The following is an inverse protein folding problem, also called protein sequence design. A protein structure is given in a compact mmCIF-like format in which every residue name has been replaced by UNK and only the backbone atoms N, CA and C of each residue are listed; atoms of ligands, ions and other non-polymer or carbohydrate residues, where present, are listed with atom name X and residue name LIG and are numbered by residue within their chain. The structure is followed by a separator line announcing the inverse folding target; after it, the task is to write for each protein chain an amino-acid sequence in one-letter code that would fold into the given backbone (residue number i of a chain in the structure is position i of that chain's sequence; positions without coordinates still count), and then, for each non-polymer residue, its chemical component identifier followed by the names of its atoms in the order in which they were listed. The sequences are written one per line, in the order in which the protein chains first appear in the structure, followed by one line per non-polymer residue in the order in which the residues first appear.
data_IF_723875677101
#
_entry.id   IF_723875677101
#
_cell.length_a   1.000
_cell.length_b   1.000
_cell.length_c   1.000
_cell.angle_alpha   90.00
_cell.angle_beta   90.00
_cell.angle_gamma   90.00
#
_symmetry.space_group_name_H-M   'P 1'
#
loop_
_entity.id
_entity.type
_entity.pdbx_description
1 polymer ?
#
# COMPACT_ATOMS: atom_id res chain seq x y z
N UNK A 1 63.08 -3.61 -28.94
CA UNK A 1 61.71 -3.00 -28.97
C UNK A 1 60.58 -4.13 -29.49
N UNK A 2 59.68 -4.60 -28.25
CA UNK A 2 58.40 -5.39 -28.74
C UNK A 2 56.99 -4.97 -28.77
N UNK A 3 56.01 -5.44 -29.54
CA UNK A 3 55.00 -4.38 -30.20
C UNK A 3 54.22 -4.27 -28.79
N UNK A 4 53.34 -3.65 -28.43
CA UNK A 4 52.25 -3.09 -27.86
C UNK A 4 51.37 -4.20 -27.98
N UNK A 5 51.16 -4.96 -27.15
CA UNK A 5 49.39 -6.34 -27.43
C UNK A 5 48.66 -5.27 -26.56
N UNK A 6 47.19 -4.64 -27.67
CA UNK A 6 45.67 -4.80 -26.71
C UNK A 6 45.46 -5.39 -26.18
N UNK A 7 45.07 -5.18 -24.80
CA UNK A 7 44.28 -6.28 -24.01
C UNK A 7 43.01 -5.54 -24.62
N UNK A 8 42.44 -6.82 -24.82
CA UNK A 8 40.46 -6.70 -25.28
C UNK A 8 40.12 -6.06 -24.08
N UNK A 9 39.40 -5.16 -23.27
CA UNK A 9 39.04 -4.81 -22.43
C UNK A 9 37.31 -6.08 -22.02
N UNK A 10 37.48 -6.99 -21.53
CA UNK A 10 36.28 -7.66 -21.28
C UNK A 10 35.22 -6.79 -20.74
N UNK A 11 34.62 -6.19 -21.05
CA UNK A 11 33.29 -5.39 -19.97
C UNK A 11 32.97 -6.20 -18.35
N UNK A 12 33.19 -5.92 -17.38
CA UNK A 12 32.43 -6.28 -16.32
C UNK A 12 31.48 -6.53 -16.78
N UNK A 13 30.74 -8.55 -16.95
CA UNK A 13 29.43 -8.67 -16.20
C UNK A 13 29.09 -8.10 -15.04
N UNK A 14 28.27 -7.00 -15.21
CA UNK A 14 27.80 -6.35 -13.97
C UNK A 14 26.87 -7.01 -13.25
N UNK A 15 27.34 -7.65 -12.10
CA UNK A 15 26.35 -8.62 -10.92
C UNK A 15 24.95 -8.31 -10.67
N UNK A 16 24.96 -6.72 -11.19
CA UNK A 16 23.39 -5.92 -10.88
C UNK A 16 22.63 -6.93 -11.92
N UNK A 17 22.66 -7.26 -12.84
CA UNK A 17 21.65 -7.53 -14.06
C UNK A 17 21.01 -9.19 -13.08
N UNK A 18 21.91 -9.87 -11.87
CA UNK A 18 21.54 -11.21 -11.36
C UNK A 18 20.82 -11.00 -10.28
N UNK A 19 20.37 -9.27 -10.10
CA UNK A 19 19.33 -9.43 -8.92
C UNK A 19 17.86 -9.14 -9.49
N UNK A 20 17.47 -10.63 -9.03
CA UNK A 20 16.20 -10.96 -8.73
C UNK A 20 15.06 -10.60 -9.02
N UNK A 21 14.44 -11.16 -10.29
CA UNK A 21 12.93 -11.23 -9.60
C UNK A 21 12.24 -11.65 -8.60
N UNK A 22 12.60 -10.24 -7.43
CA UNK A 22 12.28 -11.02 -6.39
C UNK A 22 10.95 -11.39 -6.04
N UNK A 23 10.62 -13.14 -6.13
CA UNK A 23 9.50 -13.48 -6.10
C UNK A 23 8.43 -13.35 -4.48
N UNK A 24 7.38 -12.20 -5.81
CA UNK A 24 6.80 -11.77 -4.68
C UNK A 24 5.07 -12.84 -4.15
N UNK A 25 5.72 -13.83 -3.85
CA UNK A 25 4.99 -15.38 -3.23
C UNK A 25 5.29 -15.16 -1.76
N UNK A 26 6.72 -14.91 -1.49
CA UNK A 26 7.16 -14.30 -0.15
C UNK A 26 6.60 -13.51 0.51
N UNK A 27 5.79 -12.88 -0.03
CA UNK A 27 4.94 -11.25 0.85
C UNK A 27 3.78 -11.83 0.89
N UNK A 28 3.27 -12.81 -0.34
CA UNK A 28 1.66 -12.65 -0.27
C UNK A 28 1.33 -13.91 0.55
N UNK A 29 2.03 -14.90 0.12
CA UNK A 29 1.70 -16.15 1.33
C UNK A 29 1.67 -16.28 2.59
N UNK A 30 2.57 -15.75 3.24
CA UNK A 30 2.61 -14.88 4.59
C UNK A 30 1.82 -14.22 5.17
N UNK A 31 1.16 -13.06 4.08
CA UNK A 31 0.19 -12.16 4.27
C UNK A 31 -1.20 -12.89 4.39
N UNK A 32 -1.23 -13.87 3.38
CA UNK A 32 -2.31 -14.76 3.25
C UNK A 32 -2.71 -15.85 4.74
N UNK A 33 -1.78 -16.21 4.87
CA UNK A 33 -1.60 -16.98 6.42
C UNK A 33 -2.21 -16.25 7.51
N UNK A 34 -1.76 -14.99 8.00
CA UNK A 34 -1.68 -14.16 8.34
C UNK A 34 -3.51 -13.50 8.53
N UNK A 35 -4.03 -13.60 7.16
CA UNK A 35 -5.41 -12.79 7.23
C UNK A 35 -6.50 -14.25 7.37
N UNK A 36 -6.14 -15.08 7.11
CA UNK A 36 -6.73 -16.68 7.27
C UNK A 36 -6.95 -16.79 8.55
N UNK A 37 -5.67 -17.35 9.73
CA UNK A 37 -5.48 -16.57 11.04
C UNK A 37 -6.32 -15.80 11.86
N UNK A 38 -6.72 -15.15 11.29
CA UNK A 38 -7.73 -13.37 11.44
C UNK A 38 -6.71 -12.56 12.60
N UNK A 39 -5.53 -12.18 11.91
CA UNK A 39 -4.43 -11.49 12.33
C UNK A 39 -4.31 -10.74 10.82
N UNK A 40 -5.70 -9.92 10.21
CA UNK A 40 -5.71 -9.47 9.04
C UNK A 40 -5.30 -7.96 9.21
N UNK A 41 -4.81 -7.27 10.60
CA UNK A 41 -3.89 -6.14 10.59
C UNK A 41 -2.24 -6.45 9.92
N UNK A 42 -2.21 -7.56 10.97
CA UNK A 42 -0.38 -7.76 10.25
C UNK A 42 -0.18 -8.33 8.99
N UNK A 43 -1.48 -8.90 8.38
CA UNK A 43 -1.94 -9.05 7.12
C UNK A 43 -1.65 -7.61 5.97
N UNK A 44 -2.46 -7.04 6.22
CA UNK A 44 -2.30 -5.69 5.68
C UNK A 44 -0.86 -4.99 6.22
N UNK A 45 -0.31 -4.77 7.03
CA UNK A 45 1.00 -4.26 7.73
C UNK A 45 2.37 -4.87 6.35
N UNK A 46 2.35 -6.22 6.30
CA UNK A 46 2.35 -6.85 5.46
C UNK A 46 2.63 -6.72 4.26
N UNK A 47 2.00 -6.36 3.60
CA UNK A 47 1.56 -5.81 2.03
C UNK A 47 1.57 -4.29 2.20
N UNK A 48 1.34 -3.61 2.54
CA UNK A 48 1.35 -2.00 3.02
C UNK A 48 2.44 -1.66 2.74
N UNK A 49 3.71 -2.18 3.68
CA UNK A 49 5.05 -1.61 3.74
C UNK A 49 6.04 -2.15 2.65
N UNK A 50 5.31 -2.71 1.41
CA UNK A 50 5.62 -3.06 0.19
C UNK A 50 4.93 -2.04 -1.04
N UNK A 51 3.86 -1.64 -0.71
CA UNK A 51 3.65 -0.94 -1.75
C UNK A 51 4.36 0.67 -1.35
N UNK A 52 4.78 1.17 -3.27
CA UNK A 52 5.42 2.37 -3.31
C UNK A 52 4.62 3.42 -2.77
N UNK A 53 4.82 4.55 -1.76
CA UNK A 53 3.95 5.56 -1.39
C UNK A 53 3.09 5.58 -2.71
N UNK A 54 3.68 6.08 -3.87
CA UNK A 54 2.75 6.51 -5.14
C UNK A 54 1.35 6.16 -5.34
N UNK A 55 1.83 4.83 -4.92
CA UNK A 55 0.86 3.55 -5.42
C UNK A 55 -0.33 2.92 -4.59
N UNK A 56 -0.33 3.63 -2.75
CA UNK A 56 -1.09 3.31 -1.98
C UNK A 56 -2.44 3.58 -2.34
N UNK A 57 -2.42 5.44 -2.63
CA UNK A 57 -4.01 5.79 -3.35
C UNK A 57 -4.49 4.75 -3.80
N UNK A 58 -4.49 4.62 -4.71
CA UNK A 58 -4.82 3.87 -5.75
C UNK A 58 -5.20 2.24 -5.57
N UNK A 59 -3.91 1.91 -5.23
CA UNK A 59 -4.19 0.13 -4.27
C UNK A 59 -5.80 0.27 -3.29
N UNK A 60 -5.48 1.10 -2.21
CA UNK A 60 -6.48 1.66 -1.54
C UNK A 60 -7.91 1.52 -1.67
N UNK A 61 -8.16 2.49 -3.17
CA UNK A 61 -9.44 2.49 -3.44
C UNK A 61 -10.19 1.48 -4.53
N UNK A 62 -8.99 0.43 -4.70
CA UNK A 62 -9.37 -0.35 -5.61
C UNK A 62 -9.96 -1.58 -4.75
N UNK A 63 -9.48 -1.89 -3.26
CA UNK A 63 -10.30 -2.35 -2.69
C UNK A 63 -11.45 -1.70 -2.13
N UNK A 64 -11.48 -0.51 -1.69
CA UNK A 64 -12.93 0.37 -1.50
C UNK A 64 -13.97 -0.09 -2.00
N UNK A 65 -13.45 0.42 -3.80
CA UNK A 65 -14.55 0.26 -5.07
C UNK A 65 -15.35 -1.07 -4.94
N UNK A 66 -14.31 -2.19 -4.68
CA UNK A 66 -14.97 -3.35 -4.64
C UNK A 66 -16.30 -3.77 -3.86
N UNK A 67 -15.71 -3.19 -2.25
CA UNK A 67 -16.80 -3.17 -1.17
C UNK A 67 -17.85 -1.54 -1.19
N UNK A 68 -17.96 -0.98 -2.28
CA UNK A 68 -18.53 0.09 -2.63
C UNK A 68 -19.83 -0.50 -3.37
N UNK A 69 -19.15 -1.10 -4.41
CA UNK A 69 -20.66 -2.03 -5.12
C UNK A 69 -21.20 -2.60 -4.55
N UNK A 70 -21.09 -3.14 -3.53
CA UNK A 70 -22.33 -3.74 -2.25
C UNK A 70 -23.52 -3.13 -1.71
N UNK A 71 -23.24 -1.86 -1.72
CA UNK A 71 -24.12 -0.85 -1.44
C UNK A 71 -25.01 -0.06 -2.63
N UNK A 72 -26.20 0.87 -1.80
CA UNK A 72 -26.50 2.38 -2.41
C UNK A 72 -25.63 2.74 -2.92
N UNK A 73 -25.49 4.18 -3.39
CA UNK A 73 -24.74 4.88 -3.53
C UNK A 73 -24.48 5.74 -2.13
N UNK A 74 -22.92 6.01 -1.97
CA UNK A 74 -23.07 7.17 -0.73
C UNK A 74 -22.35 8.11 -1.05
N UNK A 75 -22.23 9.42 -1.39
CA UNK A 75 -21.62 10.57 -2.26
C UNK A 75 -20.15 10.87 -1.50
N UNK A 76 -20.32 10.67 -0.25
CA UNK A 76 -19.03 10.77 0.51
C UNK A 76 -17.72 9.52 0.00
N UNK A 77 -18.50 8.49 0.13
CA UNK A 77 -17.76 6.92 -0.31
C UNK A 77 -17.31 7.49 -1.87
N UNK A 78 -17.85 7.42 -2.42
CA UNK A 78 -17.89 7.93 -3.78
C UNK A 78 -16.45 9.03 -4.50
N UNK A 79 -16.85 9.88 -3.05
CA UNK A 79 -15.79 10.95 -3.36
C UNK A 79 -14.61 10.72 -2.51
N UNK A 80 -14.11 9.68 -1.70
CA UNK A 80 -12.78 9.13 -1.79
C UNK A 80 -12.32 8.33 -2.64
N UNK A 81 -12.90 7.50 -3.30
CA UNK A 81 -12.75 6.69 -4.37
C UNK A 81 -11.85 7.12 -5.38
N UNK A 82 -12.70 8.62 -5.82
CA UNK A 82 -12.34 9.53 -7.03
C UNK A 82 -11.51 10.00 -6.49
N UNK A 83 -10.83 10.85 -5.32
CA UNK A 83 -9.79 11.55 -5.03
C UNK A 83 -8.90 10.51 -4.75
N UNK A 84 -8.83 9.17 -4.37
CA UNK A 84 -7.70 8.32 -4.00
C UNK A 84 -7.18 7.65 -6.01
N UNK A 85 -8.04 7.41 -6.46
CA UNK A 85 -7.46 7.14 -8.32
C UNK A 85 -7.48 7.63 -8.75
N UNK A 86 -7.75 9.20 -9.01
CA UNK A 86 -7.03 10.53 -9.82
C UNK A 86 -6.35 11.44 -9.08
N UNK A 87 -5.11 11.02 -8.78
CA UNK A 87 -4.33 12.30 -8.01
C UNK A 87 -4.25 13.20 -8.49
N UNK A 88 -4.21 13.39 -9.89
CA UNK A 88 -3.53 14.56 -10.76
C UNK A 88 -4.82 15.55 -10.92
N UNK A 89 -5.84 14.80 -10.66
CA UNK A 89 -6.99 16.32 -11.08
C UNK A 89 -6.87 17.24 -9.86
N UNK A 90 -6.17 16.87 -8.88
CA UNK A 90 -5.67 17.81 -7.44
C UNK A 90 -4.57 18.46 -7.03
N UNK A 91 -3.27 17.83 -8.19
CA UNK A 91 -2.08 18.59 -8.17
C UNK A 91 -2.19 20.08 -8.82
N UNK A 92 -3.27 20.29 -9.52
CA UNK A 92 -3.30 21.77 -10.08
C UNK A 92 -4.11 22.77 -10.00
N UNK A 93 -2.95 23.85 -9.86
CA UNK A 93 -3.95 25.43 -9.44
C UNK A 93 -3.51 25.60 -7.89
N UNK A 94 -2.00 25.91 -8.00
CA UNK A 94 -2.02 27.01 -6.98
C UNK A 94 -2.48 27.67 -6.06
N UNK A 95 -2.46 26.37 -4.70
CA UNK A 95 -3.57 27.05 -3.69
C UNK A 95 -4.32 25.29 -3.04
N UNK A 96 -5.46 25.30 -2.77
CA UNK A 96 -5.87 24.66 -1.56
C UNK A 96 -6.48 23.20 -1.69
N UNK A 97 -5.22 22.18 -2.19
CA UNK A 97 -5.17 21.07 -1.97
C UNK A 97 -5.42 19.91 -0.69
N UNK A 98 -4.85 20.39 0.40
CA UNK A 98 -4.37 19.54 2.01
C UNK A 98 -5.82 20.44 2.35
N UNK A 99 -6.72 21.36 1.59
CA UNK A 99 -8.29 21.90 2.26
C UNK A 99 -8.66 20.59 1.65
N UNK A 100 -8.92 20.51 0.52
CA UNK A 100 -9.77 19.76 0.13
C UNK A 100 -9.50 17.97 0.28
N UNK A 101 -8.63 17.68 0.12
CA UNK A 101 -8.03 16.53 1.49
C UNK A 101 -8.89 16.44 2.44
N UNK A 102 -8.54 17.12 3.17
CA UNK A 102 -9.26 17.09 4.64
C UNK A 102 -10.79 17.04 4.59
N UNK A 103 -11.16 18.16 3.45
CA UNK A 103 -12.80 18.08 3.33
C UNK A 103 -13.70 16.86 3.33
N UNK A 104 -12.67 16.09 1.92
CA UNK A 104 -13.40 14.43 1.71
C UNK A 104 -13.01 13.54 2.85
N UNK A 105 -11.59 14.03 3.91
CA UNK A 105 -11.67 13.14 5.65
C UNK A 105 -13.25 13.28 6.05
N UNK A 106 -13.44 14.88 6.32
CA UNK A 106 -14.07 15.01 7.23
C UNK A 106 -15.48 14.79 6.96
N UNK A 107 -15.63 14.67 5.63
CA UNK A 107 -16.83 14.37 4.70
C UNK A 107 -17.47 12.20 5.48
N UNK A 108 -16.28 11.81 4.92
CA UNK A 108 -16.41 10.37 5.49
C UNK A 108 -16.32 10.14 6.86
N UNK A 109 -15.71 11.18 7.65
CA UNK A 109 -15.32 10.76 9.23
C UNK A 109 -16.87 10.75 10.03
N UNK A 110 -17.55 12.13 9.27
CA UNK A 110 -19.13 12.40 9.60
C UNK A 110 -20.12 11.34 9.63
N UNK A 111 -19.79 10.47 7.90
CA UNK A 111 -20.61 8.98 7.63
C UNK A 111 -19.95 8.26 8.77
N UNK A 112 -19.14 7.80 8.71
CA UNK A 112 -17.64 7.26 9.89
C UNK A 112 -18.81 7.15 11.06
N UNK A 113 -18.68 8.18 11.74
CA UNK A 113 -19.63 8.26 12.95
C UNK A 113 -21.25 8.21 13.32
N UNK A 114 -21.53 8.41 11.94
CA UNK A 114 -23.07 8.11 11.94
C UNK A 114 -23.57 6.34 11.55
N UNK A 115 -22.42 5.80 11.05
CA UNK A 115 -22.96 4.40 10.67
C UNK A 115 -22.78 3.37 12.40
N UNK A 116 -22.02 4.16 13.35
CA UNK A 116 -21.61 3.63 14.34
C UNK A 116 -23.07 2.44 14.92
N UNK A 117 -24.36 3.03 14.27
CA UNK A 117 -25.50 2.58 14.78
C UNK A 117 -26.19 1.49 13.58
N UNK A 118 -25.89 1.64 12.67
CA UNK A 118 -26.36 1.48 11.63
C UNK A 118 -25.84 -0.49 11.27
N UNK A 119 -26.02 -1.13 10.29
CA UNK A 119 -25.39 -2.54 9.80
C UNK A 119 -24.06 -2.80 9.81
N UNK A 120 -23.52 -3.78 10.20
CA UNK A 120 -22.65 -4.43 10.09
C UNK A 120 -21.65 -4.25 8.86
N UNK A 121 -21.95 -4.54 7.74
CA UNK A 121 -21.23 -3.99 6.39
C UNK A 121 -21.38 -3.25 6.22
N UNK A 122 -22.26 -1.53 6.12
CA UNK A 122 -21.97 -0.80 6.42
C UNK A 122 -21.03 0.06 6.92
N UNK A 123 -21.26 -0.34 8.69
CA UNK A 123 -19.73 -0.10 9.39
C UNK A 123 -18.59 -0.40 8.89
N UNK A 124 -17.96 -1.32 8.55
CA UNK A 124 -17.09 -1.97 7.86
C UNK A 124 -16.56 -0.95 6.60
N UNK A 125 -17.38 -0.72 5.50
CA UNK A 125 -17.18 -0.10 4.46
C UNK A 125 -16.86 1.31 5.11
N UNK A 126 -17.73 1.76 5.99
CA UNK A 126 -17.26 3.65 6.19
C UNK A 126 -15.86 3.77 6.89
N UNK A 127 -15.73 2.53 7.48
CA UNK A 127 -14.12 2.41 8.00
C UNK A 127 -12.80 2.21 7.02
N UNK A 128 -13.49 1.50 6.12
CA UNK A 128 -12.58 0.99 5.16
C UNK A 128 -12.18 2.88 4.26
N UNK A 129 -13.31 3.28 3.92
CA UNK A 129 -13.50 4.91 3.46
C UNK A 129 -12.91 5.53 4.23
N UNK A 130 -12.85 5.88 5.35
CA UNK A 130 -11.80 6.64 6.08
C UNK A 130 -10.48 6.08 6.02
N UNK A 131 -9.82 5.09 6.31
CA UNK A 131 -8.65 4.81 6.21
C UNK A 131 -8.04 4.95 4.42
N UNK A 132 -8.75 4.82 3.65
CA UNK A 132 -8.77 4.95 2.06
C UNK A 132 -8.12 6.80 2.06
N UNK A 133 -8.81 7.37 2.65
CA UNK A 133 -8.58 8.76 3.06
C UNK A 133 -7.72 9.15 3.75
N UNK A 134 -6.88 8.74 4.77
CA UNK A 134 -5.84 8.85 5.61
C UNK A 134 -4.96 8.21 4.72
N UNK A 135 -4.64 7.36 4.27
CA UNK A 135 -4.24 6.52 3.39
C UNK A 135 -3.47 7.50 2.49
N UNK A 136 -4.63 8.32 1.41
CA UNK A 136 -4.58 8.86 0.47
C UNK A 136 -3.47 10.61 0.42
N UNK A 137 -4.06 10.71 1.69
CA UNK A 137 -3.42 11.99 2.72
C UNK A 137 -2.26 11.82 2.69
N UNK A 138 -1.78 11.22 3.42
CA UNK A 138 -0.52 10.55 3.48
C UNK A 138 0.44 10.30 2.78
N UNK A 139 -0.14 9.62 1.27
CA UNK A 139 0.63 9.00 0.13
C UNK A 139 1.28 10.93 -0.32
N UNK A 140 0.36 11.81 -0.16
CA UNK A 140 1.08 13.08 -0.76
C UNK A 140 1.81 14.06 0.16
N UNK A 141 2.16 13.75 1.36
CA UNK A 141 2.72 14.20 1.96
C UNK A 141 2.60 15.58 2.64
N UNK A 142 1.28 16.16 3.17
CA UNK A 142 0.58 17.05 3.50
C UNK A 142 1.35 17.02 4.52
N UNK A 143 1.47 18.31 5.44
CA UNK A 143 1.24 18.56 6.68
C UNK A 143 0.68 17.90 7.95
N UNK A 144 0.55 17.78 9.18
CA UNK A 144 -0.26 16.89 10.21
C UNK A 144 -0.37 15.27 9.42
N UNK A 145 0.40 14.50 9.32
CA UNK A 145 0.16 13.07 8.80
C UNK A 145 -1.07 12.33 9.63
N UNK A 146 -2.05 11.79 9.08
CA UNK A 146 -2.63 10.75 9.94
C UNK A 146 -1.99 9.83 10.17
N UNK A 147 -2.47 8.91 11.37
CA UNK A 147 -2.17 7.56 11.61
C UNK A 147 -0.84 6.63 10.62
N UNK A 148 -0.25 6.52 10.93
CA UNK A 148 0.87 5.67 9.85
C UNK A 148 0.06 4.51 9.81
N UNK A 149 -0.40 3.82 10.37
CA UNK A 149 -0.95 2.07 10.37
C UNK A 149 -2.77 2.04 9.78
N UNK A 150 -2.88 3.32 9.22
CA UNK A 150 -4.13 3.27 8.71
C UNK A 150 -4.06 2.65 7.51
N UNK A 151 -3.55 2.23 6.82
CA UNK A 151 -2.83 1.22 5.52
C UNK A 151 -3.13 -0.09 6.19
N UNK A 152 -2.61 -0.46 7.33
CA UNK A 152 -2.67 -1.71 8.07
C UNK A 152 -3.98 -1.95 8.26
N UNK A 153 -5.11 -1.26 8.86
CA UNK A 153 -6.09 -1.16 8.89
C UNK A 153 -7.48 -1.47 7.79
N UNK A 154 -7.07 -1.28 6.27
CA UNK A 154 -7.51 -1.42 5.30
C UNK A 154 -7.76 -3.32 4.80
N UNK A 155 -6.96 -3.82 5.68
CA UNK A 155 -6.90 -5.25 5.57
C UNK A 155 -8.17 -5.76 6.31
N UNK A 156 -7.95 -5.22 7.65
CA UNK A 156 -8.85 -5.58 8.49
C UNK A 156 -10.24 -5.00 8.46
N UNK A 157 -10.20 -3.99 8.07
CA UNK A 157 -11.87 -3.47 7.25
C UNK A 157 -12.11 -4.16 6.57
N UNK A 158 -11.45 -4.39 5.14
CA UNK A 158 -11.86 -5.68 3.98
C UNK A 158 -12.65 -7.16 4.63
N UNK A 159 -11.51 -7.66 5.49
CA UNK A 159 -12.07 -8.55 6.41
C UNK A 159 -13.59 -8.55 6.56
N UNK A 160 -13.96 -7.21 7.97
CA UNK A 160 -14.77 -6.83 8.18
C UNK A 160 -16.35 -6.82 7.27
N UNK A 161 -16.02 -6.39 5.66
CA UNK A 161 -16.78 -6.36 4.92
C UNK A 161 -17.15 -7.86 4.04
N UNK A 162 -16.28 -8.67 4.25
CA UNK A 162 -16.04 -9.97 3.76
C UNK A 162 -17.04 -10.69 4.48
N UNK A 163 -16.95 -10.72 5.98
CA UNK A 163 -17.68 -11.26 6.84
C UNK A 163 -18.96 -10.81 6.81
N UNK A 164 -19.27 -9.81 7.14
CA UNK A 164 -20.97 -9.09 6.65
C UNK A 164 -21.55 -10.16 5.98
N UNK A 165 -20.95 -10.04 4.06
CA UNK A 165 -21.04 -10.14 3.04
C UNK A 165 -21.25 -11.93 3.64
N UNK A 166 -20.71 -12.86 3.60
CA UNK A 166 -20.59 -14.52 4.06
C UNK A 166 -20.49 -14.74 2.40
N UNK A 167 -19.81 -14.79 1.65
CA UNK A 167 -19.37 -15.08 -0.20
C UNK A 167 -18.46 -15.26 -0.40
N UNK A 168 -18.08 -16.93 0.08
CA UNK A 168 -16.89 -17.38 -0.71
C UNK A 168 -15.95 -16.56 -2.19
N UNK A 169 -17.19 -16.06 -2.88
CA UNK A 169 -16.08 -15.98 -4.20
C UNK A 169 -16.12 -14.07 -3.89
N UNK A 170 -16.72 -13.52 -3.43
CA UNK A 170 -16.66 -12.13 -2.89
C UNK A 170 -15.04 -12.30 -1.66
N UNK A 171 -14.85 -13.50 -0.99
CA UNK A 171 -13.62 -13.24 -0.05
C UNK A 171 -12.28 -13.56 -1.25
N UNK A 172 -12.62 -14.15 -2.59
CA UNK A 172 -11.07 -14.20 -2.83
C UNK A 172 -11.42 -13.47 -3.88
N UNK A 173 -12.13 -12.73 -4.67
CA UNK A 173 -11.98 -11.35 -5.07
C UNK A 173 -11.45 -10.25 -4.27
N UNK A 174 -11.72 -10.13 -3.28
CA UNK A 174 -11.45 -8.78 -2.25
C UNK A 174 -9.82 -9.29 -1.73
N UNK A 175 -9.69 -10.60 -1.47
CA UNK A 175 -8.22 -10.99 -1.31
C UNK A 175 -7.21 -10.91 -2.54
N UNK A 176 -7.76 -11.27 -4.02
CA UNK A 176 -7.04 -10.63 -5.37
C UNK A 176 -6.92 -9.09 -4.87
N UNK A 177 -7.55 -8.55 -5.06
CA UNK A 177 -7.67 -7.35 -4.77
C UNK A 177 -6.38 -6.40 -3.83
N UNK A 178 -6.55 -7.27 -2.78
CA UNK A 178 -6.04 -6.36 -1.26
C UNK A 178 -4.46 -7.13 -1.64
N UNK A 179 -4.33 -8.56 -2.60
CA UNK A 179 -3.03 -8.59 -2.56
C UNK A 179 -2.26 -8.54 -4.01
N UNK A 180 -2.52 -7.09 -4.97
CA UNK A 180 -2.65 -7.37 -6.08
C UNK A 180 -1.49 -7.11 -6.56
N UNK A 181 -0.63 -8.05 -7.27
CA UNK A 181 0.66 -8.15 -6.93
C UNK A 181 1.32 -6.53 -8.20
N UNK A 182 0.67 -5.63 -8.39
CA UNK A 182 0.98 -4.53 -9.66
C UNK A 182 1.18 -3.64 -8.60
N UNK A 183 1.12 -3.39 -7.30
CA UNK A 183 0.85 -2.31 -6.61
C UNK A 183 2.08 -2.82 -5.50
N UNK A 184 2.52 -4.10 -5.06
CA UNK A 184 4.09 -4.40 -4.59
C UNK A 184 4.71 -4.24 -5.20
N UNK A 185 5.27 -2.82 -4.48
CA UNK A 185 7.06 -2.65 -5.39
C UNK A 185 8.18 -3.23 -4.58
N UNK A 186 8.79 -3.54 -4.94
CA UNK A 186 10.34 -4.18 -4.52
C UNK A 186 11.00 -3.08 -4.49
N UNK A 187 11.03 -2.06 -3.80
CA UNK A 187 11.93 -0.66 -3.83
C UNK A 187 12.96 -1.59 -3.02
N UNK A 188 14.27 -2.04 -4.00
CA UNK A 188 15.60 -2.26 -3.59
C UNK A 188 16.07 -0.74 -2.47
N UNK A 189 15.92 -1.41 -1.42
CA UNK A 189 16.60 -0.30 -0.60
C UNK A 189 17.33 0.61 -0.98
N UNK A 190 16.31 2.02 -0.69
CA UNK A 190 17.50 3.39 -1.28
C UNK A 190 18.51 3.41 -0.49
N UNK A 191 20.00 3.23 -1.25
CA UNK A 191 21.01 3.05 -1.02
C UNK A 191 21.33 4.08 -0.09
N UNK A 192 21.49 4.26 1.31
CA UNK A 192 21.59 5.55 1.71
C UNK A 192 23.04 6.19 1.43
N UNK A 193 22.97 7.20 0.75
CA UNK A 193 24.62 8.08 0.51
C UNK A 193 25.24 7.13 1.45
N UNK A 194 26.69 6.89 1.00
CA UNK A 194 27.54 6.02 1.85
C UNK A 194 28.56 7.60 2.97
N UNK A 195 27.89 8.65 2.58
CA UNK A 195 28.85 10.05 3.35
C UNK A 195 27.72 10.08 4.21
N UNK A 196 26.18 9.38 4.83
CA UNK A 196 25.12 9.99 5.47
C UNK A 196 25.54 9.49 6.94
N UNK A 197 26.04 10.45 7.64
CA UNK A 197 26.52 10.03 9.09
C UNK A 197 25.72 9.29 9.70
N UNK A 198 24.11 9.67 10.01
CA UNK A 198 23.20 9.07 10.49
C UNK A 198 22.70 7.43 10.21
N UNK A 199 23.23 7.04 8.56
CA UNK A 199 22.97 5.29 8.32
C UNK A 199 23.97 4.28 8.54
N UNK A 200 25.25 4.28 9.58
CA UNK A 200 26.26 3.74 10.06
C UNK A 200 26.08 2.70 10.66
N UNK A 201 24.09 2.41 11.11
CA UNK A 201 23.93 1.40 12.50
C UNK A 201 23.04 0.26 11.24
N UNK A 202 23.35 -0.08 9.90
CA UNK A 202 22.82 -1.15 9.39
C UNK A 202 23.45 -1.93 8.47
N UNK A 203 24.86 -1.83 9.07
CA UNK A 203 25.49 -3.09 8.23
C UNK A 203 25.69 -4.32 9.01
N UNK A 204 24.89 -4.66 9.32
CA UNK A 204 25.06 -6.45 9.96
C UNK A 204 23.60 -7.53 9.41
N UNK A 205 23.70 -7.59 8.15
CA UNK A 205 23.01 -8.75 7.51
C UNK A 205 23.18 -8.99 6.26
N UNK A 206 24.86 -9.25 5.81
CA UNK A 206 25.41 -10.10 5.19
C UNK A 206 26.80 -11.08 5.15
N UNK A 207 26.63 -11.38 6.57
CA UNK A 207 27.69 -12.63 6.59
C UNK A 207 26.76 -13.75 7.50
N UNK A 208 25.95 -14.19 6.43
CA UNK A 208 25.78 -15.74 6.46
C UNK A 208 26.13 -16.58 5.20
N UNK A 209 27.72 -17.10 5.46
CA UNK A 209 28.38 -17.77 4.66
C UNK A 209 27.79 -19.01 5.30
N UNK A 210 27.03 -19.69 4.49
CA UNK A 210 26.64 -21.41 4.31
C UNK A 210 28.33 -22.17 4.26
N UNK A 211 29.07 -22.38 5.78
CA UNK A 211 29.96 -23.76 4.78
C UNK A 211 28.69 -25.40 4.78
N UNK A 212 29.33 -25.41 3.42
CA UNK A 212 29.01 -26.76 3.12
C UNK A 212 30.54 -27.75 2.29
#
# INVERSE_FOLDING_TARGET
MPPCYSLEYNEPVTWWQSMEHVDKSRIIAPAWALWDAGMETEAGKVLYERIARKSRPVWAANILLLAYELISPVPEIGAVITFARFPQEWERIDGPTTKKAHFVFDNVRRVTLLSERGDQLFQHLCLLAENVAKVTYNAYGFAAPFDHDAGWWIAACAKGVVTAVADPDFTTQMWQTIANEEHITLESPTRCNPYCPTCHHWTLFSDIVLDH
#
